data_IF_650632183182
#
_entry.id   IF_650632183182
#
_cell.length_a   1.000
_cell.length_b   1.000
_cell.length_c   1.000
_cell.angle_alpha   90.00
_cell.angle_beta   90.00
_cell.angle_gamma   90.00
#
_symmetry.space_group_name_H-M   'P 1'
#
loop_
_entity.id
_entity.type
_entity.pdbx_description
1 polymer ?
#
# COMPACT_ATOMS: atom_id res chain seq x y z
N UNK A 1 46.84 -44.10 46.34
CA UNK A 1 46.48 -44.43 47.82
C UNK A 1 45.49 -43.69 47.89
N UNK A 2 44.32 -44.43 48.54
CA UNK A 2 42.53 -43.86 48.64
C UNK A 2 41.55 -43.84 47.63
N UNK A 3 40.80 -44.78 46.97
CA UNK A 3 39.67 -45.64 47.47
C UNK A 3 38.63 -45.00 47.25
N UNK A 4 38.09 -46.22 46.66
CA UNK A 4 36.46 -46.48 46.13
C UNK A 4 35.66 -45.81 47.37
N UNK A 5 34.20 -45.42 46.73
CA UNK A 5 33.07 -45.88 48.03
C UNK A 5 31.78 -45.43 46.84
N UNK A 6 31.77 -46.63 46.22
CA UNK A 6 30.33 -47.13 45.41
C UNK A 6 29.26 -46.62 46.51
N UNK A 7 28.44 -45.75 46.60
CA UNK A 7 26.84 -45.79 46.89
C UNK A 7 25.81 -45.47 45.75
N UNK A 8 25.21 -46.74 45.52
CA UNK A 8 23.52 -46.78 44.56
C UNK A 8 22.60 -46.28 45.83
N UNK A 9 21.91 -45.39 45.75
CA UNK A 9 20.43 -45.98 46.60
C UNK A 9 19.39 -46.27 45.31
N UNK A 10 18.54 -46.89 45.36
CA UNK A 10 17.13 -47.99 45.27
C UNK A 10 16.27 -47.11 44.00
N UNK A 11 15.56 -47.55 43.09
CA UNK A 11 14.64 -46.84 42.36
C UNK A 11 13.37 -47.48 43.42
N UNK A 12 12.82 -46.48 44.12
CA UNK A 12 11.26 -46.13 44.53
C UNK A 12 9.98 -46.18 43.10
N UNK A 13 9.62 -47.46 42.81
CA UNK A 13 8.91 -47.30 41.81
C UNK A 13 6.86 -46.93 42.99
N UNK A 14 6.98 -45.30 42.00
CA UNK A 14 5.65 -44.83 42.31
C UNK A 14 4.50 -45.26 41.41
N UNK A 15 3.47 -45.05 41.94
CA UNK A 15 1.94 -46.01 41.34
C UNK A 15 1.49 -45.24 40.10
N UNK A 16 1.42 -45.47 38.86
CA UNK A 16 0.53 -45.09 37.88
C UNK A 16 -0.82 -44.51 38.18
N UNK A 17 -1.42 -43.88 38.00
CA UNK A 17 -2.51 -43.49 38.27
C UNK A 17 -3.26 -42.84 37.00
N UNK A 18 -4.49 -43.04 36.83
CA UNK A 18 -4.89 -42.85 35.43
C UNK A 18 -5.29 -41.48 35.54
N UNK A 19 -5.08 -40.54 34.06
CA UNK A 19 -5.45 -39.41 34.40
C UNK A 19 -6.90 -39.36 33.73
N UNK A 20 -7.61 -39.03 34.19
CA UNK A 20 -8.83 -38.49 33.68
C UNK A 20 -8.41 -37.44 32.43
N UNK A 21 -8.92 -38.34 30.78
CA UNK A 21 -9.15 -37.39 29.73
C UNK A 21 -9.95 -36.56 29.98
N UNK A 22 -9.85 -35.13 30.35
CA UNK A 22 -10.06 -33.63 29.98
C UNK A 22 -9.88 -32.76 28.62
N UNK A 23 -11.04 -33.82 27.77
CA UNK A 23 -11.24 -32.94 25.99
C UNK A 23 -11.78 -31.09 26.88
N UNK A 24 -10.34 -30.35 26.50
CA UNK A 24 -10.41 -29.30 26.82
C UNK A 24 -10.33 -29.04 25.31
N UNK A 25 -10.92 -28.52 25.06
CA UNK A 25 -11.62 -27.63 23.64
C UNK A 25 -10.64 -27.03 23.23
N UNK A 26 -9.67 -26.82 22.46
CA UNK A 26 -9.15 -25.44 22.32
C UNK A 26 -9.89 -24.92 20.94
N UNK A 27 -10.88 -23.69 21.66
CA UNK A 27 -11.04 -22.59 21.13
C UNK A 27 -9.80 -22.04 20.50
N UNK A 28 -9.65 -22.27 19.15
CA UNK A 28 -8.78 -21.56 18.21
C UNK A 28 -9.30 -20.43 17.79
N UNK A 29 -9.32 -19.09 18.41
CA UNK A 29 -9.65 -17.97 17.97
C UNK A 29 -8.64 -17.70 17.27
N UNK A 30 -9.42 -18.09 15.70
CA UNK A 30 -8.41 -17.26 14.71
C UNK A 30 -8.79 -15.34 15.08
N UNK A 31 -7.51 -15.21 15.23
CA UNK A 31 -7.47 -13.52 14.91
C UNK A 31 -7.62 -13.56 13.34
N UNK A 32 -8.32 -13.46 12.93
CA UNK A 32 -8.14 -12.82 11.78
C UNK A 32 -7.85 -11.47 11.65
N UNK A 33 -6.19 -11.56 11.75
CA UNK A 33 -5.52 -9.99 10.86
C UNK A 33 -6.29 -9.71 9.63
N UNK A 34 -7.43 -8.95 10.12
CA UNK A 34 -7.61 -7.78 9.03
C UNK A 34 -6.65 -6.91 8.74
N UNK A 35 -5.50 -7.41 7.48
CA UNK A 35 -4.71 -6.59 6.91
C UNK A 35 -5.63 -6.08 6.26
N UNK A 36 -6.02 -4.76 6.44
CA UNK A 36 -6.69 -3.65 5.88
C UNK A 36 -5.67 -2.99 4.51
N UNK A 37 -5.52 -3.81 3.65
CA UNK A 37 -4.92 -3.77 2.59
C UNK A 37 -6.40 -2.66 1.61
N UNK A 38 -5.94 -1.81 1.26
CA UNK A 38 -6.74 -1.28 0.29
C UNK A 38 -6.97 -1.58 -0.56
N UNK A 39 -8.10 -2.90 -0.38
CA UNK A 39 -8.61 -3.85 -1.03
C UNK A 39 -9.61 -2.97 -2.62
N UNK A 40 -9.02 -2.82 -3.74
CA UNK A 40 -9.89 -2.50 -4.54
C UNK A 40 -11.18 -3.53 -5.14
N UNK A 41 -12.59 -3.40 -4.63
CA UNK A 41 -13.57 -4.43 -4.76
C UNK A 41 -14.06 -4.63 -6.05
N UNK A 42 -13.30 -4.45 -7.03
CA UNK A 42 -12.95 -4.79 -8.96
C UNK A 42 -12.24 -4.65 -9.59
N UNK A 43 -11.29 -5.87 -9.28
CA UNK A 43 -10.18 -6.29 -10.56
C UNK A 43 -10.56 -6.83 -11.80
N UNK A 44 -11.93 -6.99 -11.72
CA UNK A 44 -12.39 -7.97 -12.98
C UNK A 44 -12.46 -6.61 -14.15
N UNK A 45 -11.93 -5.33 -14.35
CA UNK A 45 -12.34 -4.13 -15.36
C UNK A 45 -11.47 -4.22 -15.60
N UNK A 46 -10.76 -3.64 -16.49
CA UNK A 46 -9.07 -3.41 -17.39
C UNK A 46 -8.42 -3.45 -16.97
N UNK A 47 -7.28 -3.76 -16.32
CA UNK A 47 -5.84 -2.91 -16.20
C UNK A 47 -5.67 -1.45 -15.61
N UNK A 48 -5.47 -1.40 -14.55
CA UNK A 48 -5.77 -0.01 -13.72
C UNK A 48 -7.20 1.05 -13.84
N UNK A 49 -8.03 0.28 -14.41
CA UNK A 49 -9.41 0.46 -14.05
C UNK A 49 -9.89 1.28 -12.67
N UNK A 50 -10.22 2.32 -12.18
CA UNK A 50 -10.64 2.80 -10.90
C UNK A 50 -12.48 3.42 -11.17
N UNK A 51 -12.89 3.05 -9.77
CA UNK A 51 -14.22 3.54 -9.61
C UNK A 51 -14.40 4.66 -10.25
N UNK A 52 -15.57 5.35 -11.18
CA UNK A 52 -15.45 6.80 -11.36
C UNK A 52 -14.70 7.34 -12.56
N UNK A 53 -13.76 5.81 -13.12
CA UNK A 53 -12.89 6.39 -14.27
C UNK A 53 -12.78 5.51 -15.07
N UNK A 54 -13.64 5.66 -15.92
CA UNK A 54 -14.16 4.67 -17.22
C UNK A 54 -12.69 4.58 -18.32
N UNK A 55 -12.59 3.35 -18.79
CA UNK A 55 -11.73 2.93 -19.51
C UNK A 55 -11.89 4.23 -20.58
N UNK A 56 -10.25 4.71 -21.29
CA UNK A 56 -10.20 5.35 -22.52
C UNK A 56 -11.40 4.10 -23.70
N UNK A 57 -11.94 4.68 -24.77
CA UNK A 57 -12.34 4.38 -25.71
C UNK A 57 -11.75 3.52 -26.56
N UNK A 58 -11.45 2.44 -27.16
CA UNK A 58 -10.61 1.89 -27.87
C UNK A 58 -10.08 3.12 -28.77
N UNK A 59 -8.81 3.16 -28.97
CA UNK A 59 -8.43 4.17 -30.07
C UNK A 59 -7.81 5.63 -29.33
N UNK A 60 -8.48 5.65 -27.85
CA UNK A 60 -7.70 7.02 -26.84
C UNK A 60 -6.49 6.21 -26.23
N UNK A 61 -5.84 5.16 -26.74
CA UNK A 61 -4.89 4.71 -26.13
C UNK A 61 -3.34 4.83 -27.36
N UNK A 62 -3.40 6.26 -27.86
CA UNK A 62 -2.55 6.23 -28.91
C UNK A 62 -1.10 6.76 -27.39
N UNK A 63 -0.35 6.60 -27.86
CA UNK A 63 0.75 6.37 -26.97
C UNK A 63 1.30 7.82 -26.13
N UNK A 64 0.49 8.23 -25.64
CA UNK A 64 0.01 9.58 -24.96
C UNK A 64 1.23 10.07 -23.56
N UNK A 65 2.38 10.73 -24.39
CA UNK A 65 3.33 10.70 -23.25
C UNK A 65 3.07 11.19 -22.13
N UNK A 66 1.97 11.85 -21.48
CA UNK A 66 1.34 12.13 -20.18
C UNK A 66 0.05 10.74 -20.28
N UNK A 67 0.45 10.16 -19.27
CA UNK A 67 -0.57 9.04 -18.73
C UNK A 67 -1.60 9.91 -17.82
N UNK A 68 -2.69 8.42 -18.24
CA UNK A 68 -4.18 8.59 -18.15
C UNK A 68 -3.76 9.28 -16.13
N UNK A 69 -5.19 10.54 -15.79
CA UNK A 69 -5.06 11.30 -14.67
C UNK A 69 -5.60 10.03 -13.76
N UNK A 70 -5.50 9.16 -12.40
CA UNK A 70 -6.14 8.45 -11.49
C UNK A 70 -6.55 7.05 -11.53
N UNK A 71 -6.15 6.40 -12.41
CA UNK A 71 -5.82 5.48 -12.92
C UNK A 71 -4.71 4.70 -11.81
N UNK A 72 -4.99 3.85 -11.39
CA UNK A 72 -3.86 2.85 -11.46
C UNK A 72 -2.84 2.37 -11.67
N UNK A 73 -1.64 3.17 -11.67
CA UNK A 73 -0.13 3.35 -12.59
C UNK A 73 0.60 2.36 -12.23
N UNK A 74 0.41 1.04 -11.21
CA UNK A 74 0.85 0.42 -10.92
C UNK A 74 0.64 -0.98 -11.86
N UNK A 75 -1.15 -0.89 -12.70
CA UNK A 75 -1.68 -1.94 -12.98
C UNK A 75 -1.07 -2.21 -14.81
N UNK A 76 -0.01 -1.26 -15.04
CA UNK A 76 0.54 -0.87 -16.05
C UNK A 76 2.09 -0.90 -15.72
N UNK A 77 2.43 -0.19 -15.07
CA UNK A 77 3.88 0.06 -15.03
C UNK A 77 4.79 -1.01 -14.04
N UNK A 78 4.14 -1.79 -13.05
CA UNK A 78 4.60 -2.67 -12.53
C UNK A 78 5.91 -3.96 -13.61
N UNK A 79 6.63 -4.45 -12.90
CA UNK A 79 7.45 -5.71 -13.59
C UNK A 79 6.50 -6.57 -14.03
N UNK A 80 6.33 -7.05 -15.73
CA UNK A 80 5.78 -7.95 -16.48
C UNK A 80 4.23 -7.51 -16.40
N UNK A 81 3.85 -6.06 -16.19
CA UNK A 81 2.77 -5.69 -16.71
C UNK A 81 2.89 -5.13 -17.90
N UNK A 82 2.04 -4.61 -18.65
CA UNK A 82 1.72 -3.70 -20.13
C UNK A 82 3.14 -2.85 -20.50
N UNK A 83 3.04 -1.80 -19.45
CA UNK A 83 4.11 -0.60 -19.66
C UNK A 83 5.75 -1.05 -18.73
N UNK A 84 5.60 -2.28 -18.39
CA UNK A 84 6.64 -3.28 -17.54
C UNK A 84 7.93 -2.64 -17.74
N UNK A 85 8.33 -2.46 -18.79
CA UNK A 85 9.80 -1.87 -19.37
C UNK A 85 10.05 0.10 -18.27
N UNK A 86 9.07 0.34 -17.98
CA UNK A 86 9.26 1.80 -17.56
C UNK A 86 8.32 1.47 -15.98
N UNK A 87 8.46 0.35 -15.23
CA UNK A 87 8.75 0.42 -13.46
C UNK A 87 8.35 1.80 -12.73
N UNK A 88 7.66 2.00 -12.40
CA UNK A 88 7.12 3.25 -11.28
C UNK A 88 7.67 2.21 -10.02
N UNK A 89 8.19 3.33 -8.72
CA UNK A 89 8.35 2.60 -7.60
C UNK A 89 7.27 3.36 -7.08
N UNK A 90 6.65 4.86 -7.02
CA UNK A 90 5.93 5.48 -6.81
C UNK A 90 5.14 6.08 -7.42
N UNK A 91 3.97 6.30 -7.59
CA UNK A 91 3.27 7.14 -8.59
C UNK A 91 1.92 7.71 -8.05
N UNK A 92 1.00 8.63 -8.92
CA UNK A 92 -0.22 9.12 -8.15
C UNK A 92 -0.77 9.91 -9.06
N UNK A 93 -2.00 10.82 -8.93
CA UNK A 93 -2.42 11.40 -9.60
C UNK A 93 -2.83 13.22 -7.95
N UNK A 94 -2.70 13.93 -8.56
CA UNK A 94 -3.45 15.25 -7.61
C UNK A 94 -4.43 15.89 -8.30
N UNK A 95 -5.19 16.18 -7.46
CA UNK A 95 -6.40 17.15 -7.53
C UNK A 95 -7.04 18.10 -6.80
N UNK A 96 -8.06 18.65 -7.40
CA UNK A 96 -8.43 19.95 -6.42
C UNK A 96 -9.12 19.90 -5.70
N UNK A 97 -10.21 18.60 -5.61
CA UNK A 97 -11.20 17.99 -5.06
C UNK A 97 -11.18 16.26 -4.55
N UNK A 98 -12.03 16.08 -3.52
CA UNK A 98 -11.29 14.54 -3.32
C UNK A 98 -12.67 13.52 -4.35
N UNK A 99 -13.57 14.32 -4.58
CA UNK A 99 -14.35 13.51 -5.49
C UNK A 99 -14.28 13.51 -7.14
N UNK A 100 -13.50 14.66 -7.64
CA UNK A 100 -12.84 15.07 -9.05
C UNK A 100 -12.98 14.07 -10.06
N UNK A 101 -13.56 13.81 -10.80
CA UNK A 101 -13.70 13.07 -11.92
C UNK A 101 -11.94 12.89 -12.61
N UNK A 102 -12.04 11.82 -13.34
CA UNK A 102 -10.50 11.33 -13.86
C UNK A 102 -9.42 12.51 -14.35
N UNK A 103 -10.41 12.94 -15.49
CA UNK A 103 -10.01 13.80 -16.49
C UNK A 103 -9.89 15.31 -16.16
N UNK A 104 -10.69 15.55 -15.22
CA UNK A 104 -10.81 16.90 -15.01
C UNK A 104 -10.74 16.87 -13.02
N UNK A 105 -10.40 18.61 -13.09
CA UNK A 105 -9.68 18.97 -11.45
C UNK A 105 -8.40 18.45 -11.32
N UNK A 106 -7.34 17.90 -12.01
CA UNK A 106 -6.18 17.82 -11.97
C UNK A 106 -5.10 19.13 -11.65
N UNK A 107 -4.49 19.06 -10.54
CA UNK A 107 -3.37 20.01 -10.25
C UNK A 107 -2.24 19.71 -11.01
N UNK A 108 -1.63 20.60 -11.70
CA UNK A 108 -0.38 20.67 -12.78
C UNK A 108 0.43 21.70 -11.84
N UNK A 109 1.60 21.29 -11.55
CA UNK A 109 2.29 21.78 -10.64
C UNK A 109 2.62 22.09 -9.09
N UNK A 110 2.04 21.23 -8.71
CA UNK A 110 1.90 20.66 -7.31
C UNK A 110 2.94 19.83 -6.90
N UNK A 111 4.14 20.02 -5.65
CA UNK A 111 4.83 20.09 -5.18
C UNK A 111 4.14 18.97 -4.53
N UNK A 112 5.15 17.41 -4.76
CA UNK A 112 4.70 16.20 -3.86
C UNK A 112 6.21 15.35 -2.98
N UNK A 113 5.85 15.39 -1.84
CA UNK A 113 6.95 15.07 -1.27
C UNK A 113 6.75 13.61 -0.61
N UNK A 114 7.14 12.78 -1.11
CA UNK A 114 7.31 11.50 -0.62
C UNK A 114 8.37 11.11 0.68
N UNK A 115 7.88 11.17 1.93
CA UNK A 115 8.59 10.83 3.00
C UNK A 115 8.44 9.32 3.68
N UNK A 116 9.58 9.33 4.56
CA UNK A 116 9.42 7.80 5.15
C UNK A 116 8.28 8.26 6.68
N UNK A 117 7.96 7.11 7.36
CA UNK A 117 7.42 7.27 8.70
C UNK A 117 7.87 8.09 9.77
N UNK A 118 9.40 8.40 9.35
CA UNK A 118 9.92 9.47 10.71
C UNK A 118 9.72 10.85 9.72
N UNK A 119 9.08 11.01 8.66
CA UNK A 119 9.11 12.35 8.01
C UNK A 119 10.39 12.56 7.32
N UNK A 120 11.29 11.85 7.28
CA UNK A 120 12.37 11.99 6.24
C UNK A 120 11.89 12.33 4.72
N UNK A 121 12.51 12.99 3.82
CA UNK A 121 11.39 13.42 2.68
C UNK A 121 12.58 12.34 1.84
N UNK A 122 12.28 11.13 1.27
CA UNK A 122 12.98 10.52 0.61
C UNK A 122 13.11 10.79 -1.25
N UNK A 123 11.92 11.61 -1.64
CA UNK A 123 12.20 12.44 -3.21
C UNK A 123 11.22 13.30 -3.27
N UNK A 124 11.66 14.21 -3.55
CA UNK A 124 10.66 15.30 -4.20
C UNK A 124 10.20 15.90 -5.82
N UNK A 125 8.74 15.12 -5.85
CA UNK A 125 8.35 15.36 -7.24
C UNK A 125 7.79 16.45 -7.99
N UNK A 126 7.28 17.12 -8.83
CA UNK A 126 6.42 18.43 -9.22
C UNK A 126 5.03 17.26 -9.96
N UNK A 127 4.43 17.66 -10.09
CA UNK A 127 3.17 17.46 -11.48
C UNK A 127 3.07 17.60 -12.34
N UNK A 128 2.84 16.82 -13.70
CA UNK A 128 2.81 17.01 -14.68
C UNK A 128 1.31 18.35 -14.95
N UNK A 129 0.72 18.50 -16.27
CA UNK A 129 0.17 18.73 -16.56
C UNK A 129 -1.06 18.31 -16.51
N UNK A 130 -1.17 16.54 -16.26
CA UNK A 130 -2.44 16.17 -15.71
C UNK A 130 -2.23 15.81 -14.52
N UNK A 131 -1.75 16.86 -13.53
CA UNK A 131 -1.73 16.44 -11.96
C UNK A 131 -1.11 14.87 -12.03
N UNK A 132 -0.52 13.89 -12.74
CA UNK A 132 0.51 12.65 -12.30
C UNK A 132 1.86 13.03 -11.99
N UNK A 133 2.14 12.14 -11.11
CA UNK A 133 3.61 12.18 -10.25
C UNK A 133 4.13 10.81 -10.19
N UNK A 134 5.22 10.64 -10.53
CA UNK A 134 5.61 9.08 -10.54
C UNK A 134 7.52 9.52 -10.65
N UNK A 135 7.81 8.59 -10.01
CA UNK A 135 9.29 7.79 -9.98
C UNK A 135 9.90 6.44 -10.16
N UNK A 136 10.68 6.08 -10.89
CA UNK A 136 11.88 4.80 -10.87
C UNK A 136 12.62 5.12 -9.94
N UNK A 137 12.94 5.79 -8.90
CA UNK A 137 14.39 5.67 -8.51
C UNK A 137 13.78 4.79 -6.88
N UNK A 138 14.77 3.88 -6.39
CA UNK A 138 14.45 2.85 -5.48
C UNK A 138 13.92 3.66 -4.02
N UNK A 139 13.17 3.51 -3.67
CA UNK A 139 12.40 3.91 -2.55
C UNK A 139 12.40 3.01 -1.09
N UNK A 140 13.70 3.17 -0.11
CA UNK A 140 13.78 2.21 0.82
C UNK A 140 12.79 3.28 2.37
N UNK A 141 11.62 1.98 2.03
CA UNK A 141 10.94 2.25 3.48
C UNK A 141 10.23 1.25 4.20
N UNK A 142 9.41 1.69 5.26
CA UNK A 142 8.50 0.36 6.29
C UNK A 142 7.21 1.09 6.05
N UNK A 143 7.33 2.38 5.95
CA UNK A 143 5.67 3.27 5.38
C UNK A 143 6.03 4.75 4.89
N UNK A 144 4.97 4.95 4.14
CA UNK A 144 5.43 6.42 3.65
C UNK A 144 4.34 7.38 4.16
N UNK A 145 4.65 8.84 3.99
CA UNK A 145 3.70 9.60 4.12
C UNK A 145 4.26 10.57 3.03
N UNK A 146 2.79 11.34 2.45
CA UNK A 146 2.90 12.22 1.42
C UNK A 146 2.01 12.97 1.76
N UNK A 147 2.89 14.27 1.17
CA UNK A 147 2.62 16.09 1.37
C UNK A 147 2.46 16.15 -0.07
N UNK A 148 1.60 16.79 -0.10
CA UNK A 148 1.47 17.74 -1.45
C UNK A 148 1.04 19.18 -1.25
N UNK A 149 1.32 20.24 -2.04
CA UNK A 149 1.49 21.33 -1.97
C UNK A 149 1.84 22.60 -3.00
N UNK A 150 0.47 23.49 -3.41
CA UNK A 150 1.30 24.20 -4.21
C UNK A 150 0.36 25.51 -3.90
N UNK A 151 1.00 26.79 -3.99
CA UNK A 151 0.18 28.28 -3.95
C UNK A 151 -0.19 28.37 -2.33
N UNK A 152 0.49 27.96 -1.28
CA UNK A 152 -0.04 27.91 0.07
C UNK A 152 -0.25 27.00 0.89
N UNK A 153 -1.52 26.51 -0.14
CA UNK A 153 -1.70 25.18 0.06
C UNK A 153 -1.06 23.87 0.71
N UNK A 154 -1.41 23.03 1.69
CA UNK A 154 -0.61 21.84 1.77
C UNK A 154 -1.91 20.79 2.60
N UNK A 155 -1.57 19.70 2.27
CA UNK A 155 -2.26 18.63 2.52
C UNK A 155 -0.89 17.33 2.58
N UNK A 156 -1.15 16.28 4.03
CA UNK A 156 -0.46 15.51 4.10
C UNK A 156 -1.32 14.74 5.02
N UNK A 157 -0.62 12.97 4.43
CA UNK A 157 -1.24 11.90 5.07
C UNK A 157 -1.47 11.70 6.29
N UNK A 158 -2.23 10.81 6.83
CA UNK A 158 -2.47 11.14 8.23
C UNK A 158 -1.68 9.87 8.53
N UNK A 159 -1.69 8.98 8.33
CA UNK A 159 -0.88 7.60 9.04
C UNK A 159 0.22 7.21 7.65
N UNK A 160 0.90 6.72 7.99
CA UNK A 160 2.14 5.90 6.88
C UNK A 160 1.23 4.74 6.53
N UNK A 161 1.85 4.35 5.32
CA UNK A 161 1.35 3.57 4.37
C UNK A 161 2.40 2.87 3.67
N UNK A 162 2.49 1.50 3.76
CA UNK A 162 3.36 0.46 2.98
C UNK A 162 3.16 0.15 1.43
N UNK A 163 2.33 0.94 0.85
CA UNK A 163 2.38 1.24 -0.48
C UNK A 163 2.17 2.52 -1.44
N UNK A 164 2.80 2.33 -2.10
CA UNK A 164 3.22 3.79 -3.62
C UNK A 164 2.01 3.82 -4.33
N UNK A 165 1.62 2.98 -4.80
CA UNK A 165 0.53 3.19 -5.55
C UNK A 165 -1.20 3.55 -5.09
N UNK A 166 -0.57 4.98 -5.35
CA UNK A 166 -1.78 6.03 -4.52
C UNK A 166 -3.22 5.47 -5.15
N UNK A 167 -3.39 5.31 -6.07
CA UNK A 167 -4.36 5.51 -6.42
C UNK A 167 -5.59 3.87 -6.05
N UNK A 168 -4.72 2.95 -5.44
CA UNK A 168 -5.36 1.91 -5.06
C UNK A 168 -5.59 2.03 -3.45
N UNK A 169 -5.97 3.42 -3.32
CA UNK A 169 -6.97 3.58 -1.63
C UNK A 169 -7.17 5.00 -2.07
N UNK A 170 -6.77 5.57 -2.80
CA UNK A 170 -6.71 7.13 -3.14
C UNK A 170 -8.05 7.29 -4.64
N UNK A 171 -9.36 7.07 -4.55
CA UNK A 171 -9.88 7.26 -6.11
C UNK A 171 -11.50 7.70 -5.08
N UNK A 172 -12.25 8.21 -5.87
CA UNK A 172 -13.33 9.23 -5.27
C UNK A 172 -14.81 7.84 -3.68
N UNK A 173 -14.46 6.96 -3.82
CA UNK A 173 -15.11 5.78 -3.01
C UNK A 173 -14.53 5.20 -1.85
N UNK A 174 -12.64 5.38 -2.08
CA UNK A 174 -11.66 4.84 -1.94
C UNK A 174 -11.41 4.58 -0.08
N UNK A 175 -10.97 4.08 -0.06
CA UNK A 175 -10.40 3.57 1.56
C UNK A 175 -10.03 5.43 2.19
N UNK A 176 -8.83 6.08 1.38
CA UNK A 176 -8.37 7.36 2.05
C UNK A 176 -9.65 8.18 2.22
N UNK A 177 -10.90 7.92 1.75
CA UNK A 177 -11.63 8.98 1.79
C UNK A 177 -11.68 9.72 0.26
N UNK A 178 -11.49 9.56 -0.59
CA UNK A 178 -11.28 10.09 -1.73
C UNK A 178 -9.75 10.39 -2.62
N UNK A 179 -9.80 10.89 -3.50
CA UNK A 179 -8.44 11.34 -4.10
C UNK A 179 -7.62 11.86 -3.41
N UNK A 180 -6.02 11.93 -3.71
CA UNK A 180 -5.18 12.83 -3.51
C UNK A 180 -5.82 14.12 -3.71
N UNK A 181 -5.75 15.07 -2.79
CA UNK A 181 -6.25 16.15 -3.76
C UNK A 181 -5.34 17.83 -2.80
N UNK A 182 -5.73 18.78 -3.31
CA UNK A 182 -5.55 20.12 -2.73
C UNK A 182 -6.45 21.40 -3.07
N UNK A 183 -7.10 21.75 -2.13
CA UNK A 183 -7.79 22.65 -1.86
C UNK A 183 -8.08 23.76 -0.67
#
# INVERSE_FOLDING_TARGET
MFESSSLHPTAKTLPVRPALSRALGALLFGVLALSAGCGHPDLSLEPGAVAGCEAPEPGDLEPQPIMLPGRRCAACHEKGHQAGNRVWTAAGTVYDSPSSPCNTGVVAGAKVEIADETRKVLVTLTTNSRGNFYTSEPLRFTGIIVRVSKDGKVREMQSPMASTDCASCHFPTGAAGGRVYLN
#
